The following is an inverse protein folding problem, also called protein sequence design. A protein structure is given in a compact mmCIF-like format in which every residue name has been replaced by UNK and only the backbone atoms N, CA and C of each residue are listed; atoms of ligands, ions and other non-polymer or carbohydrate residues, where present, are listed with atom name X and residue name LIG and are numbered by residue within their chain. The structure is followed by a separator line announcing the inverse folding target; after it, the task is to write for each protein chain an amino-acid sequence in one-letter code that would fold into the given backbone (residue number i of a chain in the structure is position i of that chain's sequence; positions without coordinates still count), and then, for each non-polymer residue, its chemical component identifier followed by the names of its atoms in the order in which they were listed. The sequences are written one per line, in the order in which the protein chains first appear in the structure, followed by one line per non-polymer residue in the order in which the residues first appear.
data_IF_940901841569
#
_entry.id   IF_940901841569
#
_cell.length_a   1.000
_cell.length_b   1.000
_cell.length_c   1.000
_cell.angle_alpha   90.00
_cell.angle_beta   90.00
_cell.angle_gamma   90.00
#
_symmetry.space_group_name_H-M   'P 1'
#
loop_
_entity.id
_entity.type
_entity.pdbx_description
1 polymer ?
#
# COMPACT_ATOMS: atom_id res chain seq x y z
N UNK A 1 -32.76 -25.43 -6.53
CA UNK A 1 -31.73 -24.75 -6.64
C UNK A 1 -31.20 -23.85 -5.97
N UNK A 2 -30.03 -24.01 -5.22
CA UNK A 2 -29.36 -22.86 -4.23
C UNK A 2 -29.26 -21.75 -5.03
N UNK A 3 -29.67 -20.61 -4.62
CA UNK A 3 -29.31 -19.08 -4.97
C UNK A 3 -27.88 -18.78 -5.19
N UNK A 4 -27.25 -18.65 -6.07
CA UNK A 4 -26.12 -18.16 -6.34
C UNK A 4 -26.21 -16.77 -5.53
N UNK A 5 -24.93 -16.71 -4.17
CA UNK A 5 -24.52 -15.17 -3.63
C UNK A 5 -24.01 -14.56 -4.59
N UNK A 6 -24.01 -13.16 -4.36
CA UNK A 6 -23.21 -12.33 -4.89
C UNK A 6 -22.05 -11.73 -4.23
N UNK A 7 -20.85 -12.12 -4.72
CA UNK A 7 -19.73 -11.42 -3.92
C UNK A 7 -18.72 -10.30 -4.86
N UNK A 8 -18.97 -9.27 -3.96
CA UNK A 8 -18.55 -8.28 -4.72
C UNK A 8 -17.07 -7.36 -3.70
N UNK A 9 -15.92 -7.18 -4.34
CA UNK A 9 -14.76 -7.12 -4.52
C UNK A 9 -14.68 -5.54 -4.85
N UNK A 10 -14.65 -4.81 -4.10
CA UNK A 10 -14.14 -2.93 -4.40
C UNK A 10 -12.30 -3.12 -3.82
N UNK A 11 -12.30 -2.41 -5.51
CA UNK A 11 -10.73 -2.27 -5.98
C UNK A 11 -9.68 -3.20 -6.05
N UNK A 12 -8.95 -3.32 -7.11
CA UNK A 12 -8.74 -4.18 -7.96
C UNK A 12 -6.97 -4.15 -7.86
N UNK A 13 -7.01 -3.92 -6.91
CA UNK A 13 -5.41 -4.10 -6.31
C UNK A 13 -4.18 -5.51 -6.15
N UNK A 14 -3.79 -5.53 -5.54
CA UNK A 14 -3.05 -6.78 -5.01
C UNK A 14 -3.90 -7.73 -4.31
N UNK A 15 -4.41 -6.99 -3.36
CA UNK A 15 -5.49 -7.71 -1.68
C UNK A 15 -6.56 -8.03 -2.93
N UNK A 16 -7.34 -6.91 -3.60
CA UNK A 16 -8.29 -7.23 -4.34
C UNK A 16 -8.39 -8.44 -4.97
N UNK A 17 -7.37 -8.26 -6.13
CA UNK A 17 -7.35 -9.43 -7.28
C UNK A 17 -7.08 -10.89 -6.49
N UNK A 18 -6.00 -11.19 -5.44
CA UNK A 18 -5.85 -12.23 -4.42
C UNK A 18 -7.50 -12.62 -3.88
N UNK A 19 -8.45 -11.80 -3.32
CA UNK A 19 -9.53 -11.93 -3.03
C UNK A 19 -10.50 -12.37 -3.81
N UNK A 20 -10.64 -11.99 -5.10
CA UNK A 20 -11.75 -12.02 -6.12
C UNK A 20 -10.98 -13.88 -6.71
N UNK A 21 -10.15 -13.79 -6.98
CA UNK A 21 -9.46 -15.35 -7.30
C UNK A 21 -9.75 -16.38 -6.49
N UNK A 22 -9.59 -16.03 -4.97
CA UNK A 22 -9.79 -17.18 -3.74
C UNK A 22 -11.26 -17.40 -3.95
N UNK A 23 -12.41 -16.58 -3.74
CA UNK A 23 -14.02 -16.27 -3.68
C UNK A 23 -14.24 -17.19 -5.00
N UNK A 24 -13.51 -17.18 -6.40
CA UNK A 24 -13.95 -17.85 -7.67
C UNK A 24 -13.90 -19.11 -7.52
N UNK A 25 -13.40 -19.79 -6.48
CA UNK A 25 -13.41 -20.92 -6.07
C UNK A 25 -14.75 -21.80 -5.76
N UNK A 26 -15.01 -21.23 -5.09
CA UNK A 26 -16.67 -21.68 -4.30
C UNK A 26 -17.79 -21.31 -6.18
N UNK A 27 -18.32 -22.79 -6.46
CA UNK A 27 -19.44 -22.61 -7.34
C UNK A 27 -20.81 -22.06 -6.65
N UNK A 28 -20.68 -21.64 -5.51
CA UNK A 28 -21.91 -20.92 -4.48
C UNK A 28 -21.79 -19.47 -5.01
N UNK A 29 -20.70 -18.91 -5.31
CA UNK A 29 -20.71 -17.36 -5.49
C UNK A 29 -20.58 -16.70 -7.13
N UNK A 30 -21.42 -15.81 -7.45
CA UNK A 30 -21.09 -14.85 -8.57
C UNK A 30 -20.25 -14.37 -7.77
N UNK A 31 -18.79 -13.85 -8.68
CA UNK A 31 -17.59 -12.49 -8.14
C UNK A 31 -17.94 -11.69 -9.08
N UNK A 32 -17.54 -10.54 -8.67
CA UNK A 32 -17.75 -9.02 -9.25
C UNK A 32 -16.51 -8.22 -8.82
N UNK A 33 -15.87 -7.97 -9.52
CA UNK A 33 -14.24 -6.99 -8.69
C UNK A 33 -14.40 -5.79 -9.78
N UNK A 34 -15.07 -4.54 -8.60
CA UNK A 34 -15.17 -3.36 -8.81
C UNK A 34 -13.74 -2.48 -8.93
N UNK A 35 -13.55 -1.54 -9.79
CA UNK A 35 -12.33 -1.03 -9.70
C UNK A 35 -12.29 0.06 -11.24
N UNK A 36 -11.86 1.29 -11.17
CA UNK A 36 -12.26 2.67 -12.05
C UNK A 36 -10.97 2.34 -13.09
N UNK A 37 -10.36 1.36 -13.19
CA UNK A 37 -9.23 1.31 -14.33
C UNK A 37 -9.44 -0.34 -15.02
N UNK A 38 -9.35 -0.57 -16.40
CA UNK A 38 -9.41 -1.53 -17.14
C UNK A 38 -8.06 -2.67 -16.83
N UNK A 39 -6.90 -2.19 -16.64
CA UNK A 39 -6.29 -2.95 -16.03
C UNK A 39 -5.97 -2.83 -14.57
N UNK A 40 -4.82 -3.79 -14.04
CA UNK A 40 -4.04 -4.01 -12.64
C UNK A 40 -3.00 -3.05 -13.04
N UNK A 41 -2.88 -2.20 -11.89
CA UNK A 41 -1.60 -1.34 -11.48
C UNK A 41 -0.58 -1.92 -10.76
N UNK A 42 0.60 -2.53 -11.23
CA UNK A 42 2.01 -2.61 -10.44
C UNK A 42 2.39 -1.61 -9.63
N UNK A 43 1.70 -1.20 -8.62
CA UNK A 43 2.51 0.22 -8.05
C UNK A 43 3.68 0.12 -7.68
N UNK A 44 4.08 -1.28 -7.31
CA UNK A 44 5.81 -1.31 -6.63
C UNK A 44 6.63 -0.88 -7.84
N UNK A 45 6.16 -0.76 -8.99
CA UNK A 45 6.85 -0.26 -10.33
C UNK A 45 6.24 0.76 -10.70
N UNK A 46 5.43 1.93 -10.08
CA UNK A 46 5.38 3.43 -10.53
C UNK A 46 6.18 4.58 -10.33
N UNK A 47 7.54 3.94 -9.56
CA UNK A 47 8.83 4.83 -10.01
C UNK A 47 9.36 4.64 -11.43
N UNK A 48 9.57 3.51 -11.78
CA UNK A 48 9.68 2.83 -13.36
C UNK A 48 8.85 3.20 -14.28
N UNK A 49 7.58 3.42 -14.03
CA UNK A 49 6.91 3.99 -15.07
C UNK A 49 7.03 5.95 -15.16
N UNK A 50 7.07 6.24 -13.84
CA UNK A 50 7.67 7.56 -14.37
C UNK A 50 8.93 7.96 -14.75
N UNK A 51 10.00 6.89 -14.47
CA UNK A 51 10.93 7.00 -15.18
C UNK A 51 10.97 6.77 -16.48
N UNK A 52 9.85 5.83 -17.09
CA UNK A 52 10.12 5.20 -18.82
C UNK A 52 10.61 4.24 -18.43
N UNK A 53 11.17 3.48 -17.64
CA UNK A 53 11.73 1.92 -17.52
C UNK A 53 10.87 1.06 -17.51
N UNK A 54 9.81 0.72 -17.19
CA UNK A 54 8.50 0.12 -17.31
C UNK A 54 7.20 0.42 -17.18
N UNK A 55 6.54 -0.47 -17.70
CA UNK A 55 5.18 -0.23 -17.85
C UNK A 55 3.79 -0.05 -17.07
N UNK A 56 4.11 -0.75 -15.96
CA UNK A 56 3.56 -1.33 -14.56
C UNK A 56 2.00 -1.09 -14.34
N UNK A 57 1.38 -1.65 -15.82
CA UNK A 57 -0.15 -2.17 -16.08
C UNK A 57 0.14 -3.41 -16.98
N UNK A 58 -1.10 -4.45 -16.82
CA UNK A 58 -1.28 -5.81 -16.87
C UNK A 58 -2.46 -5.63 -17.00
N UNK A 59 -3.34 -6.09 -18.33
CA UNK A 59 -4.59 -6.32 -18.09
C UNK A 59 -5.40 -7.20 -17.34
N UNK A 60 -6.56 -7.23 -17.21
CA UNK A 60 -6.90 -7.84 -15.80
C UNK A 60 -7.40 -9.16 -16.03
N UNK A 61 -7.74 -9.61 -17.86
CA UNK A 61 -7.95 -10.79 -18.36
C UNK A 61 -6.25 -11.82 -17.89
N UNK A 62 -5.46 -11.48 -17.49
CA UNK A 62 -4.02 -12.07 -17.26
C UNK A 62 -4.05 -12.75 -15.54
N UNK A 63 -4.45 -11.99 -15.04
CA UNK A 63 -4.30 -11.83 -13.30
C UNK A 63 -6.05 -12.23 -12.35
N UNK A 64 -7.02 -12.32 -13.27
CA UNK A 64 -8.44 -12.54 -13.09
C UNK A 64 -8.48 -14.44 -13.54
N UNK A 65 -9.69 -14.49 -12.91
CA UNK A 65 -10.09 -15.73 -13.19
C UNK A 65 -11.39 -15.41 -13.76
N UNK A 66 -11.68 -16.02 -15.09
CA UNK A 66 -12.54 -15.98 -16.24
C UNK A 66 -13.85 -15.90 -15.51
N UNK A 67 -14.17 -17.00 -14.63
CA UNK A 67 -15.23 -16.72 -14.04
C UNK A 67 -15.83 -15.37 -13.21
N UNK A 68 -14.54 -14.52 -13.16
CA UNK A 68 -14.59 -13.19 -12.51
C UNK A 68 -15.33 -12.08 -13.42
N UNK A 69 -16.61 -11.18 -13.11
CA UNK A 69 -16.82 -9.93 -14.02
C UNK A 69 -15.56 -9.22 -13.28
N UNK A 70 -15.42 -8.24 -14.46
CA UNK A 70 -15.18 -6.81 -14.45
C UNK A 70 -16.03 -6.23 -14.62
N UNK A 71 -16.14 -5.08 -13.63
CA UNK A 71 -16.98 -4.03 -14.05
C UNK A 71 -15.68 -2.73 -13.49
N UNK A 72 -15.66 -1.49 -14.97
CA UNK A 72 -14.56 -0.95 -14.75
C UNK A 72 -16.17 0.55 -14.28
N UNK A 73 -15.72 0.71 -12.92
CA UNK A 73 -16.22 1.69 -12.41
C UNK A 73 -15.62 2.01 -11.22
N UNK A 74 -16.03 3.41 -10.38
CA UNK A 74 -16.04 3.87 -8.61
C UNK A 74 -17.04 3.50 -7.94
N UNK A 75 -16.94 3.07 -6.84
CA UNK A 75 -18.12 3.15 -5.85
C UNK A 75 -17.51 4.04 -5.11
N UNK A 76 -18.75 5.02 -5.08
CA UNK A 76 -18.99 6.41 -4.59
C UNK A 76 -19.45 6.34 -3.14
N UNK A 77 -20.39 5.10 -2.76
CA UNK A 77 -21.21 4.97 -1.36
C UNK A 77 -21.32 3.30 -0.96
N UNK A 78 -21.25 2.64 0.35
CA UNK A 78 -21.89 1.88 0.61
C UNK A 78 -22.64 2.42 1.51
N UNK A 79 -23.84 1.17 0.87
CA UNK A 79 -25.19 1.31 1.98
C UNK A 79 -25.35 -0.04 2.66
N UNK A 80 -24.98 0.03 3.65
CA UNK A 80 -24.87 -1.48 4.71
C UNK A 80 -25.80 -2.08 4.93
N UNK A 81 -26.95 -1.41 5.32
CA UNK A 81 -28.18 -1.90 5.37
C UNK A 81 -28.72 -2.33 4.76
N UNK A 82 -29.27 -2.02 3.49
CA UNK A 82 -29.57 -2.13 2.35
C UNK A 82 -28.39 -3.15 1.30
N UNK A 83 -27.40 -3.78 1.85
CA UNK A 83 -26.35 -4.47 0.67
C UNK A 83 -25.92 -4.08 -0.49
N UNK A 84 -26.28 -2.88 -0.96
CA UNK A 84 -25.70 -1.65 -1.89
C UNK A 84 -24.61 -0.78 -2.21
N UNK A 85 -23.89 -0.64 -3.03
CA UNK A 85 -23.36 0.01 -3.50
C UNK A 85 -23.92 1.14 -4.99
N UNK A 86 -23.46 2.23 -4.23
CA UNK A 86 -23.67 3.42 -5.62
C UNK A 86 -22.29 3.53 -6.16
N UNK A 87 -22.56 3.19 -7.62
CA UNK A 87 -21.40 3.73 -8.77
C UNK A 87 -21.07 5.05 -9.37
N UNK A 88 -20.35 5.73 -9.50
CA UNK A 88 -20.30 6.72 -9.99
C UNK A 88 -20.66 6.88 -11.15
N UNK A 89 -20.97 5.88 -12.23
CA UNK A 89 -22.02 5.71 -13.87
C UNK A 89 -23.44 6.37 -13.04
N UNK A 90 -23.73 6.10 -11.77
CA UNK A 90 -25.14 5.74 -11.24
C UNK A 90 -25.63 4.54 -10.68
N UNK A 91 -24.86 3.79 -11.34
CA UNK A 91 -25.41 2.49 -11.03
C UNK A 91 -25.51 1.75 -9.73
N UNK A 92 -26.72 0.91 -9.37
CA UNK A 92 -26.51 0.64 -7.87
C UNK A 92 -26.69 -1.23 -8.35
N UNK A 93 -25.42 -1.73 -7.34
CA UNK A 93 -25.06 -2.88 -7.91
C UNK A 93 -25.33 -3.55 -5.72
N UNK A 94 -25.38 -4.72 -6.37
CA UNK A 94 -26.01 -5.47 -4.42
C UNK A 94 -25.62 -6.28 -4.22
N UNK A 95 -24.86 -6.88 -3.26
CA UNK A 95 -23.68 -7.90 -2.40
C UNK A 95 -25.00 -8.77 -1.60
N UNK A 96 -24.44 -9.92 -1.44
CA UNK A 96 -24.33 -10.48 -0.39
C UNK A 96 -23.05 -10.70 0.49
N UNK A 97 -22.09 -10.65 0.32
CA UNK A 97 -20.66 -10.59 0.72
C UNK A 97 -19.54 -9.07 0.00
N UNK A 98 -19.19 -8.41 0.54
CA UNK A 98 -18.53 -7.29 0.11
C UNK A 98 -16.79 -7.59 0.87
N UNK A 99 -15.99 -7.53 0.22
CA UNK A 99 -14.72 -7.28 0.30
C UNK A 99 -14.50 -5.82 -0.36
N UNK A 100 -13.77 -5.03 0.71
CA UNK A 100 -13.28 -3.76 1.14
C UNK A 100 -11.55 -4.33 0.81
N UNK A 101 -11.58 -3.42 -0.48
CA UNK A 101 -9.74 -3.69 -0.74
C UNK A 101 -9.40 -2.43 -1.47
N UNK A 102 -9.72 -1.07 -1.38
CA UNK A 102 -9.36 -0.33 -1.72
C UNK A 102 -8.18 0.18 -1.69
N UNK A 103 -7.22 -0.35 -0.90
CA UNK A 103 -5.77 0.24 -0.85
C UNK A 103 -5.32 1.97 -0.38
N UNK A 104 -4.30 2.68 -0.88
CA UNK A 104 -4.12 3.44 -0.17
C UNK A 104 -3.36 4.38 -1.29
N UNK A 105 -3.60 5.49 -1.31
CA UNK A 105 -2.81 6.46 -2.11
C UNK A 105 -1.99 7.70 -1.37
N UNK A 106 -0.90 8.86 -2.18
CA UNK A 106 -0.78 9.43 -1.61
C UNK A 106 -1.75 10.60 -0.52
N UNK A 107 -0.98 10.60 0.92
CA UNK A 107 -1.93 11.85 1.21
C UNK A 107 -1.79 13.46 0.91
N UNK A 108 -2.81 14.10 0.97
CA UNK A 108 -2.58 15.32 0.38
C UNK A 108 -1.45 16.08 1.36
N UNK A 109 -1.05 16.59 0.79
CA UNK A 109 0.18 17.55 1.26
C UNK A 109 -0.50 18.68 2.48
N UNK A 110 -0.27 18.36 3.61
CA UNK A 110 -0.37 19.87 4.29
C UNK A 110 0.77 20.99 4.42
N UNK A 111 1.84 20.73 3.65
CA UNK A 111 2.70 21.76 3.11
C UNK A 111 2.10 22.98 2.49
N UNK A 112 2.35 24.04 2.72
CA UNK A 112 1.60 25.31 1.50
C UNK A 112 2.18 25.22 0.66
N UNK A 113 1.75 25.50 -0.65
CA UNK A 113 1.59 24.95 -2.02
C UNK A 113 2.36 23.73 -2.39
N UNK A 114 2.48 22.67 -1.86
CA UNK A 114 2.98 21.23 -1.98
C UNK A 114 2.12 20.66 -2.90
N UNK A 115 0.80 20.88 -2.80
CA UNK A 115 -0.45 20.78 -3.83
C UNK A 115 -0.66 20.93 -4.68
N UNK A 116 0.11 22.26 -4.88
CA UNK A 116 -0.06 22.70 -5.80
C UNK A 116 1.31 22.83 -7.25
N UNK A 117 2.75 22.58 -6.42
CA UNK A 117 4.04 22.88 -7.15
C UNK A 117 4.68 21.35 -7.03
N UNK A 118 4.09 20.39 -6.11
CA UNK A 118 4.45 19.23 -6.11
C UNK A 118 3.27 17.76 -6.88
N UNK A 119 4.17 16.97 -7.48
CA UNK A 119 4.13 15.80 -8.35
C UNK A 119 3.76 14.81 -7.30
N UNK A 120 2.47 14.22 -6.88
CA UNK A 120 2.72 12.94 -6.23
C UNK A 120 3.33 11.90 -6.69
N UNK A 121 3.25 10.82 -5.94
CA UNK A 121 3.78 9.25 -7.42
C UNK A 121 3.37 8.26 -5.78
N UNK A 122 1.41 7.81 -6.35
CA UNK A 122 0.85 6.90 -5.70
C UNK A 122 0.50 6.42 -6.52
N UNK A 123 -0.07 6.59 -7.98
CA UNK A 123 -0.95 5.98 -8.64
C UNK A 123 -0.56 6.37 -10.03
N UNK A 124 -1.08 5.41 -10.91
CA UNK A 124 -0.48 5.38 -12.33
C UNK A 124 -0.42 6.66 -13.17
N UNK A 125 -1.72 7.73 -12.82
CA UNK A 125 -1.74 9.44 -13.25
C UNK A 125 -0.79 9.76 -13.31
N UNK A 126 -0.47 9.64 -11.89
CA UNK A 126 1.08 10.74 -11.00
C UNK A 126 1.91 10.40 -11.47
N UNK A 127 2.12 8.59 -11.87
CA UNK A 127 3.11 8.12 -12.29
C UNK A 127 3.39 9.42 -13.67
N UNK A 128 2.71 8.96 -14.62
CA UNK A 128 2.10 9.66 -15.97
C UNK A 128 2.55 11.06 -16.24
N UNK A 129 1.46 11.68 -15.43
CA UNK A 129 2.01 13.04 -14.83
C UNK A 129 3.46 13.59 -15.06
N UNK A 130 3.83 12.40 -14.09
CA UNK A 130 5.90 12.93 -13.09
C UNK A 130 6.44 12.64 -14.51
N UNK A 131 5.82 11.64 -15.32
CA UNK A 131 6.83 11.36 -16.82
C UNK A 131 6.85 12.84 -17.61
N UNK A 132 5.67 12.86 -17.99
CA UNK A 132 5.51 14.10 -18.72
C UNK A 132 6.17 14.94 -18.62
N UNK A 133 5.97 15.67 -16.68
CA UNK A 133 7.02 16.86 -16.47
C UNK A 133 8.61 16.56 -16.32
N UNK A 134 8.92 15.25 -16.27
CA UNK A 134 10.19 15.26 -16.45
C UNK A 134 10.82 15.21 -17.72
N UNK A 135 10.13 14.94 -18.69
CA UNK A 135 10.42 15.08 -19.96
C UNK A 135 10.17 16.85 -20.15
N UNK A 136 9.41 17.57 -20.11
CA UNK A 136 9.16 18.47 -20.05
C UNK A 136 10.67 20.18 -19.41
N UNK A 137 11.14 19.28 -18.48
CA UNK A 137 12.72 20.11 -17.68
C UNK A 137 13.94 19.29 -18.33
N UNK A 138 15.11 20.21 -18.60
CA UNK A 138 16.22 19.95 -18.90
C UNK A 138 16.92 18.89 -18.22
N UNK A 139 17.54 17.78 -18.50
CA UNK A 139 18.04 17.19 -17.43
C UNK A 139 18.83 17.14 -16.22
N UNK A 140 19.23 18.24 -16.74
CA UNK A 140 20.45 18.99 -15.74
C UNK A 140 19.77 20.22 -14.80
N UNK A 141 18.57 20.03 -14.83
CA UNK A 141 17.64 20.96 -14.12
C UNK A 141 17.73 20.39 -12.26
N UNK A 142 17.60 20.78 -11.32
CA UNK A 142 17.79 20.02 -10.09
C UNK A 142 16.41 19.49 -9.87
N UNK A 143 15.86 18.65 -9.54
CA UNK A 143 14.65 17.54 -8.94
C UNK A 143 14.54 17.67 -7.51
N UNK A 144 14.18 18.06 -6.41
CA UNK A 144 13.63 17.37 -4.71
C UNK A 144 12.35 16.96 -5.08
N UNK A 145 13.00 15.75 -4.60
CA UNK A 145 11.95 14.43 -3.80
C UNK A 145 11.74 14.59 -2.37
N UNK A 146 10.62 14.79 -2.01
CA UNK A 146 10.34 14.57 -0.62
C UNK A 146 9.83 13.54 0.06
N UNK A 147 10.43 12.99 0.93
CA UNK A 147 9.66 11.26 1.56
C UNK A 147 10.78 10.45 1.63
N UNK A 148 11.48 10.50 2.27
CA UNK A 148 12.46 9.62 2.73
C UNK A 148 12.35 8.10 3.11
N UNK A 149 10.93 7.78 2.61
CA UNK A 149 10.06 6.20 2.48
C UNK A 149 10.91 5.77 1.57
N UNK A 150 10.15 4.50 1.27
CA UNK A 150 10.61 3.59 -0.12
C UNK A 150 10.02 4.05 -1.64
N UNK A 151 9.06 4.26 -1.69
CA UNK A 151 9.12 5.40 -3.08
C UNK A 151 10.01 5.94 -3.23
N UNK A 152 10.51 7.03 -2.36
CA UNK A 152 10.88 8.64 -2.59
C UNK A 152 12.45 7.74 -2.76
N UNK A 153 13.08 7.04 -2.11
CA UNK A 153 14.46 6.36 -1.91
C UNK A 153 14.45 5.87 -3.53
N UNK A 154 13.59 5.17 -4.17
CA UNK A 154 13.47 4.20 -5.21
C UNK A 154 13.42 5.08 -6.45
N UNK A 155 12.32 6.36 -6.59
CA UNK A 155 12.35 7.29 -7.63
C UNK A 155 13.67 8.10 -7.32
N UNK A 156 14.29 8.67 -6.35
CA UNK A 156 15.25 9.23 -6.17
C UNK A 156 16.37 8.62 -6.81
N UNK A 157 16.76 7.01 -6.69
CA UNK A 157 17.84 6.58 -7.26
C UNK A 157 17.86 6.19 -8.77
N UNK A 158 16.31 5.77 -9.15
CA UNK A 158 16.42 6.00 -10.73
C UNK A 158 16.82 7.51 -11.69
N UNK A 159 16.43 8.32 -10.83
CA UNK A 159 16.72 9.68 -11.41
C UNK A 159 18.01 10.57 -11.22
N UNK A 160 18.74 10.27 -10.16
CA UNK A 160 20.07 10.06 -9.76
C UNK A 160 21.03 9.13 -11.05
N UNK A 161 20.30 8.05 -11.69
CA UNK A 161 21.05 6.95 -12.34
C UNK A 161 20.48 7.79 -13.83
N UNK A 162 19.36 7.76 -14.03
CA UNK A 162 19.60 8.95 -15.31
C UNK A 162 20.35 10.10 -15.39
N UNK A 163 21.23 10.58 -14.18
CA UNK A 163 21.70 12.02 -14.70
C UNK A 163 21.37 13.38 -14.34
N UNK A 164 20.30 12.81 -13.48
CA UNK A 164 20.01 14.49 -12.73
C UNK A 164 20.20 14.56 -11.59
N UNK A 165 20.30 15.63 -11.46
CA UNK A 165 20.82 16.53 -10.39
C UNK A 165 19.60 15.95 -8.92
N UNK A 166 19.71 15.30 -8.19
CA UNK A 166 18.65 14.81 -7.11
C UNK A 166 19.06 15.27 -5.83
N UNK A 167 17.63 16.22 -5.02
CA UNK A 167 18.01 16.17 -3.70
C UNK A 167 16.90 15.34 -3.09
N UNK A 168 17.12 14.32 -2.29
CA UNK A 168 16.37 13.83 -1.24
C UNK A 168 15.52 14.28 0.27
N UNK A 169 14.52 14.73 0.12
CA UNK A 169 14.40 15.45 1.93
C UNK A 169 13.91 14.10 2.14
N UNK A 170 14.62 13.68 3.21
CA UNK A 170 14.43 12.27 4.02
C UNK A 170 13.59 13.07 5.55
N UNK A 171 12.83 13.55 5.96
CA UNK A 171 12.22 14.39 6.94
C UNK A 171 13.24 13.94 7.81
N UNK A 172 12.80 13.27 9.43
CA UNK A 172 13.66 13.21 10.09
C UNK A 172 14.94 11.94 9.86
N UNK A 173 14.18 10.84 9.43
CA UNK A 173 15.29 10.08 9.00
C UNK A 173 14.82 9.33 7.95
N UNK A 174 16.06 8.76 6.85
CA UNK A 174 15.92 8.16 5.87
C UNK A 174 15.80 6.47 6.20
N UNK A 175 14.95 6.03 5.51
CA UNK A 175 14.37 4.79 5.74
C UNK A 175 14.12 4.14 6.94
N UNK A 176 13.14 5.10 7.28
CA UNK A 176 13.37 4.61 9.03
C UNK A 176 12.66 3.27 9.05
N UNK A 177 12.02 2.08 8.34
CA UNK A 177 11.26 1.09 8.65
C UNK A 177 13.11 0.30 8.19
N UNK A 178 13.86 0.83 8.09
CA UNK A 178 15.50 -0.56 7.72
C UNK A 178 16.02 -0.38 9.38
N UNK A 179 16.63 -1.53 9.12
CA UNK A 179 18.20 -1.32 10.15
C UNK A 179 18.73 -0.46 9.94
N UNK A 180 19.92 0.48 11.00
CA UNK A 180 20.85 1.13 10.41
C UNK A 180 22.20 0.85 9.58
N UNK A 181 22.03 -0.67 9.50
CA UNK A 181 23.44 -1.12 8.71
C UNK A 181 22.71 -1.52 7.22
N UNK A 182 21.09 -1.48 6.65
CA UNK A 182 20.55 -1.38 5.30
C UNK A 182 20.71 -0.21 5.32
N UNK A 183 20.04 0.67 6.19
CA UNK A 183 19.92 2.12 5.39
C UNK A 183 21.32 2.93 5.08
N UNK A 184 22.88 2.34 6.13
CA UNK A 184 24.47 2.63 5.18
C UNK A 184 24.28 2.49 4.20
N UNK A 185 23.77 1.20 3.80
CA UNK A 185 23.97 0.78 2.40
C UNK A 185 22.92 1.76 1.10
N UNK A 186 21.59 2.01 2.20
CA UNK A 186 21.01 2.47 1.10
C UNK A 186 21.60 4.19 0.52
N UNK A 187 22.39 4.66 2.15
CA UNK A 187 22.93 6.16 1.69
C UNK A 187 24.24 6.49 0.82
N UNK A 188 25.22 5.19 1.28
CA UNK A 188 26.20 4.80 0.27
C UNK A 188 26.06 5.27 -1.31
N UNK A 189 25.01 3.78 -1.25
CA UNK A 189 24.18 3.84 -2.85
C UNK A 189 24.06 5.28 -3.65
N UNK A 190 23.10 6.11 -2.95
CA UNK A 190 22.59 7.66 -3.26
C UNK A 190 23.79 8.02 -3.09
N UNK A 191 24.89 8.19 -2.47
CA UNK A 191 25.80 9.22 -2.85
C UNK A 191 26.80 9.02 -4.14
N UNK A 192 26.84 7.56 -4.41
CA UNK A 192 27.24 6.98 -5.67
C UNK A 192 26.66 7.13 -6.86
N UNK A 193 25.25 7.58 -6.87
CA UNK A 193 24.36 7.92 -8.02
C UNK A 193 24.88 9.36 -8.15
N UNK A 194 25.14 10.40 -7.10
CA UNK A 194 25.01 11.35 -7.10
C UNK A 194 23.87 11.72 -6.87
N UNK A 195 23.27 11.32 -5.84
CA UNK A 195 21.88 11.90 -4.92
C UNK A 195 22.48 12.89 -3.73
N UNK A 196 22.13 14.33 -3.59
CA UNK A 196 22.11 14.44 -1.99
C UNK A 196 21.02 14.03 -1.11
N UNK A 197 21.32 13.46 -0.29
CA UNK A 197 20.56 13.20 0.85
C UNK A 197 20.53 14.11 2.18
N UNK A 198 19.28 15.12 2.42
CA UNK A 198 19.03 15.63 3.63
C UNK A 198 17.95 15.23 4.09
N UNK A 199 18.59 14.81 6.06
CA UNK A 199 17.82 14.39 6.86
C UNK A 199 17.67 15.15 8.39
N UNK A 200 16.93 15.06 8.95
CA UNK A 200 16.61 15.79 10.15
C UNK A 200 15.62 16.79 10.27
N UNK A 201 15.30 17.37 11.75
CA UNK A 201 14.17 18.09 11.84
C UNK A 201 13.97 19.39 11.01
N UNK A 202 15.82 20.17 10.54
CA UNK A 202 15.85 21.42 9.89
C UNK A 202 15.60 20.75 8.19
N UNK A 203 16.05 19.50 8.00
CA UNK A 203 15.45 19.11 6.54
C UNK A 203 14.37 18.97 5.73
N UNK A 204 13.12 19.07 6.93
CA UNK A 204 11.41 19.09 6.68
C UNK A 204 11.24 20.15 5.32
N UNK A 205 10.30 19.71 4.38
CA UNK A 205 9.92 20.50 3.28
C UNK A 205 9.21 21.49 4.73
N UNK A 206 8.99 22.84 4.11
CA UNK A 206 8.38 23.66 5.43
C UNK A 206 7.33 24.89 4.13
N UNK A 207 7.71 24.66 2.35
CA UNK A 207 7.02 25.09 1.76
C UNK A 207 7.10 24.74 0.38
N UNK A 208 6.15 25.10 -0.44
CA UNK A 208 6.98 24.34 -1.87
C UNK A 208 6.20 25.72 -2.91
N UNK A 209 7.31 26.14 -4.15
CA UNK A 209 6.53 26.90 -4.89
C UNK A 209 7.24 26.69 -6.31
N UNK A 210 6.89 27.17 -7.33
CA UNK A 210 7.33 27.37 -8.51
C UNK A 210 9.44 26.99 -8.64
N UNK A 211 9.94 27.52 -7.33
CA UNK A 211 10.94 27.96 -7.77
C UNK A 211 12.10 26.69 -7.08
N UNK A 212 11.65 26.23 -5.96
CA UNK A 212 11.71 24.97 -5.31
C UNK A 212 10.80 24.87 -3.98
N UNK A 213 12.14 24.46 -3.19
CA UNK A 213 10.95 24.09 -1.85
C UNK A 213 12.18 24.46 -0.48
N UNK A 214 11.11 25.34 0.13
CA UNK A 214 11.90 26.00 1.28
C UNK A 214 12.02 25.15 2.50
N UNK A 215 12.97 24.91 3.42
CA UNK A 215 13.02 23.85 4.30
C UNK A 215 12.93 24.90 5.54
N UNK A 216 12.44 23.66 7.09
CA UNK A 216 12.28 24.26 7.99
C UNK A 216 13.32 25.02 8.99
N UNK A 217 14.42 24.57 8.62
CA UNK A 217 15.96 25.24 8.69
C UNK A 217 16.02 27.00 8.26
N UNK A 218 15.06 27.22 6.81
CA UNK A 218 14.91 28.29 6.16
C UNK A 218 15.62 28.14 5.08
N UNK A 219 16.79 27.48 4.93
CA UNK A 219 17.56 27.40 3.52
C UNK A 219 16.67 27.28 2.30
N UNK A 220 16.59 27.59 1.37
CA UNK A 220 15.77 27.33 0.14
C UNK A 220 16.89 26.52 -0.42
N UNK A 221 16.06 24.76 -1.61
CA UNK A 221 16.39 24.56 -2.18
C UNK A 221 15.42 25.07 -3.98
N UNK A 222 16.40 25.30 -4.62
CA UNK A 222 16.14 25.66 -6.37
C UNK A 222 15.98 24.14 -6.54
N UNK A 223 14.64 24.08 -7.14
CA UNK A 223 14.42 23.04 -7.82
C UNK A 223 13.16 22.86 -8.78
N UNK A 224 13.40 22.73 -10.09
CA UNK A 224 12.99 22.87 -11.23
C UNK A 224 11.59 21.51 -11.36
N UNK A 225 11.90 20.87 -10.61
CA UNK A 225 10.56 19.74 -10.51
C UNK A 225 10.47 19.19 -8.73
N UNK A 226 9.41 19.02 -7.94
CA UNK A 226 9.12 18.56 -6.73
C UNK A 226 8.28 17.20 -6.76
N UNK A 227 8.93 16.13 -6.49
CA UNK A 227 8.18 15.28 -6.70
C UNK A 227 7.77 14.70 -4.92
N UNK A 228 6.50 14.31 -5.26
CA UNK A 228 5.98 14.44 -3.42
C UNK A 228 5.74 12.50 -3.07
N UNK A 229 6.58 12.19 -2.34
CA UNK A 229 6.30 10.93 -1.43
C UNK A 229 6.00 10.72 -0.29
N UNK A 230 5.46 11.37 0.49
CA UNK A 230 5.62 11.48 2.03
C UNK A 230 4.05 11.69 2.10
N UNK A 231 4.17 10.56 3.37
CA UNK A 231 2.75 10.35 3.47
C UNK A 231 1.79 9.18 3.17
N UNK A 232 0.98 8.80 3.67
CA UNK A 232 -0.31 7.72 3.00
C UNK A 232 -1.50 8.36 3.48
N UNK A 233 -1.94 8.36 2.46
CA UNK A 233 -3.74 8.17 2.75
C UNK A 233 -4.86 6.85 2.36
N UNK A 234 -5.53 6.59 2.53
CA UNK A 234 -6.48 5.82 2.33
C UNK A 234 -8.07 6.52 2.01
N UNK A 235 -8.65 5.87 0.62
CA UNK A 235 -9.74 6.47 0.42
C UNK A 235 -10.76 6.43 1.38
N UNK A 236 -11.36 7.56 1.70
CA UNK A 236 -12.59 7.74 2.36
C UNK A 236 -13.75 7.03 2.29
N UNK A 237 -13.70 6.40 1.19
CA UNK A 237 -15.21 5.67 0.77
C UNK A 237 -15.99 5.23 2.12
N UNK A 238 -15.08 4.09 2.98
CA UNK A 238 -15.22 4.06 4.31
C UNK A 238 -16.14 4.54 5.36
N UNK A 239 -15.29 5.60 5.58
CA UNK A 239 -15.89 6.78 6.82
C UNK A 239 -17.25 7.69 5.90
N UNK A 240 -17.07 7.92 4.82
CA UNK A 240 -18.67 8.61 4.36
C UNK A 240 -19.32 7.49 4.05
N UNK A 241 -19.54 6.22 4.11
CA UNK A 241 -20.58 4.96 3.76
C UNK A 241 -20.62 5.12 5.29
N UNK A 242 -20.18 5.58 6.42
CA UNK A 242 -20.80 5.54 7.95
C UNK A 242 -20.09 4.04 8.46
N UNK A 243 -18.61 4.00 8.17
CA UNK A 243 -17.95 2.64 8.72
C UNK A 243 -17.09 3.02 9.59
N UNK A 244 -16.68 2.59 10.93
CA UNK A 244 -15.93 3.44 11.68
C UNK A 244 -14.80 2.55 10.81
N UNK A 245 -13.86 3.45 11.14
CA UNK A 245 -12.06 3.93 10.37
C UNK A 245 -11.23 4.67 11.96
N UNK A 246 -9.93 3.94 11.40
CA UNK A 246 -8.83 4.50 12.39
C UNK A 246 -8.75 6.02 12.10
N UNK A 247 -7.93 6.58 12.49
CA UNK A 247 -7.47 8.14 12.19
C UNK A 247 -6.65 8.58 11.04
N UNK A 248 -6.69 7.45 10.35
CA UNK A 248 -6.04 7.57 8.55
C UNK A 248 -7.69 6.91 7.78
N UNK A 249 -8.70 6.71 8.25
CA UNK A 249 -9.47 6.16 7.33
C UNK A 249 -10.05 4.72 7.22
N UNK A 250 -8.71 3.50 7.44
CA UNK A 250 -8.77 2.74 6.93
C UNK A 250 -9.67 1.55 7.72
N UNK A 251 -11.04 1.19 7.41
CA UNK A 251 -11.84 0.23 7.87
C UNK A 251 -11.52 -0.53 9.24
N UNK A 252 -12.01 -0.36 9.88
CA UNK A 252 -11.59 -1.55 11.61
C UNK A 252 -12.25 -2.67 11.36
N UNK A 253 -11.66 -3.22 11.71
CA UNK A 253 -11.55 -4.83 11.66
C UNK A 253 -11.56 -5.48 12.48
N UNK A 254 -11.85 -6.69 12.83
CA UNK A 254 -11.70 -7.69 13.79
C UNK A 254 -10.25 -8.80 13.36
N UNK A 255 -9.61 -9.58 13.77
CA UNK A 255 -8.88 -10.96 13.14
C UNK A 255 -9.22 -11.55 12.26
N UNK A 256 -10.18 -11.51 12.04
CA UNK A 256 -10.88 -12.43 10.71
C UNK A 256 -10.94 -11.68 9.58
N UNK A 257 -10.55 -9.90 9.28
CA UNK A 257 -11.07 -9.31 8.97
C UNK A 257 -12.47 -8.87 8.54
N UNK A 258 -12.92 -8.69 9.38
CA UNK A 258 -14.47 -8.56 9.42
C UNK A 258 -15.04 -7.43 9.81
N UNK A 259 -15.88 -6.57 9.19
CA UNK A 259 -15.94 -5.14 9.45
C UNK A 259 -16.82 -4.83 11.30
N UNK A 260 -16.16 -4.56 12.27
CA UNK A 260 -16.82 -4.11 13.38
C UNK A 260 -18.64 -3.77 13.10
N UNK A 261 -18.78 -3.24 11.85
CA UNK A 261 -20.18 -2.72 11.69
C UNK A 261 -21.06 -3.51 10.67
N UNK A 262 -20.62 -4.42 10.09
CA UNK A 262 -21.28 -5.69 9.66
C UNK A 262 -20.58 -6.44 8.96
N UNK A 263 -20.94 -7.83 9.42
CA UNK A 263 -19.96 -9.05 9.54
C UNK A 263 -20.26 -9.93 7.73
N UNK A 264 -20.85 -9.52 7.06
CA UNK A 264 -21.08 -9.62 5.67
C UNK A 264 -19.97 -8.65 4.98
N UNK A 265 -18.95 -7.68 5.34
CA UNK A 265 -17.98 -6.62 4.70
C UNK A 265 -16.68 -7.22 5.75
N UNK A 266 -15.77 -7.37 4.50
CA UNK A 266 -14.33 -8.09 5.09
C UNK A 266 -13.43 -7.00 4.34
N UNK A 267 -12.74 -6.40 5.00
CA UNK A 267 -11.37 -5.40 4.35
C UNK A 267 -9.80 -6.26 4.42
N UNK A 268 -9.62 -6.04 3.20
CA UNK A 268 -7.89 -6.76 3.09
C UNK A 268 -6.91 -5.44 2.22
N UNK A 269 -5.90 -5.37 2.50
CA UNK A 269 -4.49 -4.72 2.50
C UNK A 269 -4.08 -3.40 3.11
N UNK A 270 -3.74 -2.29 2.64
CA UNK A 270 -3.67 -0.72 3.12
C UNK A 270 -5.07 -0.13 3.46
N UNK A 271 -6.29 -0.56 2.89
CA UNK A 271 -7.56 -0.21 3.79
C UNK A 271 -8.22 -0.42 4.82
N UNK A 272 -7.29 -1.71 5.34
CA UNK A 272 -7.79 -2.52 6.20
C UNK A 272 -6.74 -2.07 7.90
N UNK A 273 -7.98 -1.97 9.34
CA UNK A 273 -6.58 -1.58 10.47
C UNK A 273 -7.61 -3.17 11.36
N UNK A 274 -6.91 -4.45 11.28
CA UNK A 274 -7.09 -5.39 12.47
C UNK A 274 -7.16 -4.82 13.46
N UNK A 275 -8.09 -4.97 14.64
CA UNK A 275 -8.09 -4.89 15.68
C UNK A 275 -7.70 -3.53 16.42
N UNK A 276 -7.37 -2.68 15.46
CA UNK A 276 -6.64 -1.44 15.18
C UNK A 276 -5.09 -1.55 15.34
N UNK A 277 -4.50 -2.48 14.98
CA UNK A 277 -3.45 -2.82 14.72
C UNK A 277 -3.09 -3.06 13.81
N UNK A 278 -3.07 -2.26 12.52
CA UNK A 278 -3.37 -2.14 11.15
C UNK A 278 -1.60 -2.70 10.95
N UNK A 279 -1.30 -3.85 10.07
CA UNK A 279 -0.12 -4.38 9.20
C UNK A 279 0.69 -3.25 8.42
N UNK A 280 1.95 -3.10 7.88
CA UNK A 280 2.53 -2.33 7.16
C UNK A 280 2.26 -2.29 5.79
N UNK A 281 1.52 -1.14 5.57
CA UNK A 281 1.21 -0.95 3.85
C UNK A 281 2.85 -1.68 2.52
N UNK A 282 2.34 -2.57 2.26
CA UNK A 282 3.39 -3.10 1.21
C UNK A 282 2.46 -3.87 0.56
N UNK A 283 2.72 -4.78 -0.69
CA UNK A 283 2.35 -5.88 -1.40
C UNK A 283 2.48 -7.00 -0.69
N UNK A 284 3.50 -7.26 0.18
CA UNK A 284 4.07 -8.61 0.52
C UNK A 284 2.64 -8.70 1.96
N UNK A 285 2.07 -7.77 2.48
CA UNK A 285 1.45 -8.02 3.33
C UNK A 285 -0.25 -7.65 2.73
N UNK A 286 -0.53 -7.26 1.74
CA UNK A 286 -1.90 -6.92 0.88
C UNK A 286 -2.73 -8.55 0.32
N UNK A 287 -1.29 -8.82 -0.11
CA UNK A 287 -1.77 -10.51 -1.12
C UNK A 287 -2.18 -11.54 0.26
N UNK A 288 -1.33 -11.92 1.10
CA UNK A 288 -2.28 -12.69 2.01
C UNK A 288 -3.32 -11.92 3.31
N UNK A 289 -3.52 -11.05 3.30
CA UNK A 289 -4.80 -9.87 3.45
C UNK A 289 -5.85 -10.35 2.58
N UNK A 290 -5.85 -10.41 1.65
CA UNK A 290 -6.59 -10.51 0.25
C UNK A 290 -7.00 -11.47 0.81
N UNK A 291 -6.37 -13.39 0.68
CA UNK A 291 -6.28 -14.23 0.64
C UNK A 291 -7.51 -14.93 2.41
N UNK A 292 -7.03 -14.02 3.34
CA UNK A 292 -7.65 -14.16 4.19
C UNK A 292 -8.79 -13.66 4.55
N UNK A 293 -9.37 -12.32 4.03
CA UNK A 293 -10.74 -11.90 3.27
C UNK A 293 -11.39 -12.56 3.23
N UNK A 294 -11.12 -13.34 1.81
CA UNK A 294 -11.95 -14.51 1.09
C UNK A 294 -12.06 -15.08 1.68
N UNK A 295 -10.81 -15.96 2.38
CA UNK A 295 -11.26 -17.34 3.16
C UNK A 295 -12.27 -17.33 4.25
N UNK A 296 -12.52 -15.95 4.97
CA UNK A 296 -13.56 -15.29 6.04
C UNK A 296 -14.82 -15.73 5.32
N UNK A 297 -15.03 -15.06 4.04
CA UNK A 297 -16.44 -15.16 3.60
C UNK A 297 -16.85 -16.51 2.94
N UNK A 298 -15.78 -17.35 2.28
CA UNK A 298 -16.14 -18.76 2.12
C UNK A 298 -15.91 -19.56 3.38
N UNK A 299 -15.64 -19.32 4.36
CA UNK A 299 -15.72 -20.08 5.79
C UNK A 299 -17.39 -19.92 6.14
N UNK A 300 -17.94 -18.62 6.05
CA UNK A 300 -19.27 -18.41 6.53
C UNK A 300 -20.27 -18.90 5.40
N UNK A 301 -19.98 -19.17 4.36
CA UNK A 301 -20.50 -19.51 3.50
C UNK A 301 -20.65 -21.12 3.33
N UNK A 302 -19.84 -22.15 4.02
CA UNK A 302 -19.78 -22.98 4.11
C UNK A 302 -20.46 -23.44 6.11
N UNK A 303 -20.77 -22.45 6.61
CA UNK A 303 -21.14 -22.63 7.61
C UNK A 303 -19.95 -22.85 9.34
N UNK A 304 -18.94 -22.76 8.30
CA UNK A 304 -17.53 -22.91 9.69
C UNK A 304 -17.47 -21.47 9.86
N UNK A 305 -17.11 -21.48 11.33
CA UNK A 305 -16.42 -20.29 11.84
C UNK A 305 -15.17 -19.09 11.06
N UNK A 306 -14.69 -18.18 11.04
CA UNK A 306 -14.11 -17.20 10.54
C UNK A 306 -12.75 -17.92 11.36
N UNK A 307 -11.34 -17.38 10.98
CA UNK A 307 -10.83 -17.69 11.72
C UNK A 307 -9.64 -16.83 11.07
N UNK A 308 -9.24 -16.12 12.29
CA UNK A 308 -8.32 -14.67 12.20
C UNK A 308 -6.46 -15.70 11.85
N UNK A 309 -6.13 -15.38 11.25
CA UNK A 309 -4.57 -15.02 10.77
C UNK A 309 -3.35 -14.24 11.28
N UNK A 310 -2.98 -13.81 12.49
CA UNK A 310 -1.23 -13.23 12.57
C UNK A 310 -0.48 -13.31 11.18
N UNK A 311 -0.54 -12.28 10.30
CA UNK A 311 0.58 -12.22 9.29
C UNK A 311 1.83 -11.96 9.54
N UNK A 312 2.87 -12.35 9.50
CA UNK A 312 4.33 -12.40 9.39
C UNK A 312 5.10 -11.49 8.01
N UNK A 313 5.65 -10.59 8.40
CA UNK A 313 6.69 -9.78 7.20
C UNK A 313 8.03 -9.94 7.05
N UNK A 314 8.41 -11.04 6.52
CA UNK A 314 9.81 -11.58 7.19
C UNK A 314 11.12 -10.29 6.21
N UNK A 315 10.91 -9.36 5.60
CA UNK A 315 11.49 -8.45 5.34
C UNK A 315 10.97 -7.14 4.30
N UNK A 316 11.91 -6.55 3.48
CA UNK A 316 11.17 -5.66 2.65
C UNK A 316 12.68 -5.63 1.68
N UNK A 317 12.30 -5.03 0.27
CA UNK A 317 13.58 -4.90 -0.14
C UNK A 317 13.07 -3.56 -0.83
N UNK A 318 14.31 -2.54 -1.20
CA UNK A 318 14.03 -1.45 -2.03
C UNK A 318 15.42 -1.41 -3.38
N UNK A 319 14.72 -0.87 -4.46
CA UNK A 319 15.58 -0.50 -5.93
C UNK A 319 16.49 0.71 -5.19
N UNK A 320 17.60 0.44 -6.01
CA UNK A 320 18.25 1.52 -5.74
C UNK A 320 19.00 1.72 -7.18
N UNK A 321 18.06 2.54 -8.19
CA UNK A 321 18.63 2.67 -9.79
C UNK A 321 18.77 0.62 -9.57
N UNK A 322 18.67 0.72 -11.25
CA UNK A 322 19.01 -0.66 -12.07
C UNK A 322 19.77 -1.85 -11.52
N UNK A 323 21.04 -1.08 -11.39
CA UNK A 323 21.82 -1.94 -10.86
C UNK A 323 22.82 -2.51 -9.54
N UNK A 324 21.30 -1.33 -8.54
CA UNK A 324 21.98 -1.93 -6.93
C UNK A 324 20.23 -2.24 -6.49
N UNK A 325 20.03 -2.56 -5.20
CA UNK A 325 19.02 -2.59 -4.37
C UNK A 325 19.66 -3.95 -2.94
N UNK A 326 18.58 -3.49 -2.02
CA UNK A 326 18.81 -3.67 -0.05
C UNK A 326 17.27 -4.40 -0.62
N UNK A 327 17.77 -5.95 -0.02
CA UNK A 327 16.85 -6.49 0.83
C UNK A 327 17.29 -6.89 2.35
N UNK A 328 16.59 -6.44 3.09
CA UNK A 328 16.31 -6.14 4.41
C UNK A 328 15.58 -7.27 4.96
N UNK A 329 16.10 -8.21 5.99
CA UNK A 329 15.26 -9.51 6.47
C UNK A 329 14.84 -8.87 7.59
N UNK A 330 13.88 -9.33 7.74
CA UNK A 330 12.93 -9.18 9.29
C UNK A 330 12.77 -9.98 9.90
N UNK A 331 12.10 -9.79 11.70
CA UNK A 331 11.85 -11.06 12.35
C UNK A 331 10.40 -11.12 11.93
N UNK A 332 9.64 -12.25 12.41
CA UNK A 332 8.35 -12.20 11.66
C UNK A 332 7.36 -11.11 12.11
N UNK A 333 7.47 -10.62 13.39
CA UNK A 333 7.11 -9.08 14.02
C UNK A 333 7.33 -7.89 12.90
N UNK A 334 7.84 -7.97 12.04
CA UNK A 334 8.57 -7.43 10.86
C UNK A 334 9.61 -6.55 11.37
N UNK A 335 10.28 -6.62 12.97
CA UNK A 335 11.29 -6.10 13.49
C UNK A 335 12.26 -6.87 12.65
N UNK A 336 13.31 -5.10 11.81
CA UNK A 336 14.51 -5.38 10.57
C UNK A 336 15.35 -6.12 11.55
N UNK A 337 16.06 -7.21 10.73
CA UNK A 337 17.24 -7.52 11.59
C UNK A 337 18.56 -6.54 10.88
N UNK A 338 19.73 -6.97 11.42
CA UNK A 338 21.14 -6.54 10.82
C UNK A 338 21.59 -7.13 9.70
N UNK A 339 20.69 -8.35 9.48
CA UNK A 339 21.29 -8.90 8.26
C UNK A 339 20.68 -8.37 6.94
N UNK A 340 21.08 -7.69 5.57
CA UNK A 340 20.31 -7.58 4.71
C UNK A 340 21.30 -7.86 3.38
N UNK A 341 20.90 -7.81 2.25
CA UNK A 341 21.43 -8.21 1.18
C UNK A 341 21.44 -6.67 0.44
N UNK A 342 22.95 -6.58 -0.06
CA UNK A 342 22.92 -5.04 -0.82
C UNK A 342 23.61 -5.33 -2.13
N UNK A 343 23.73 -4.22 -2.88
CA UNK A 343 24.42 -4.31 -4.45
C UNK A 343 23.55 -5.01 -5.20
N UNK A 344 24.16 -5.58 -6.59
CA UNK A 344 23.37 -6.42 -7.55
C UNK A 344 23.17 -7.36 -6.91
N UNK A 345 23.20 -8.30 -6.02
CA UNK A 345 22.59 -9.02 -5.45
C UNK A 345 21.08 -8.78 -5.08
N UNK A 346 21.02 -7.48 -4.10
CA UNK A 346 19.95 -6.90 -3.64
C UNK A 346 18.71 -6.82 -4.71
N UNK A 347 19.40 -6.08 -6.20
CA UNK A 347 18.75 -5.83 -6.97
C UNK A 347 17.86 -6.83 -8.20
N UNK A 348 18.96 -7.67 -8.28
CA UNK A 348 18.52 -9.08 -8.24
C UNK A 348 17.05 -10.05 -7.62
N UNK A 349 17.61 -10.13 -6.32
CA UNK A 349 16.32 -10.00 -5.86
C UNK A 349 15.05 -9.89 -5.27
N UNK A 350 14.97 -8.19 -5.78
CA UNK A 350 14.18 -7.09 -5.66
C UNK A 350 13.37 -7.67 -7.05
N UNK A 351 14.24 -7.33 -8.02
CA UNK A 351 13.52 -7.71 -9.30
C UNK A 351 12.95 -9.00 -9.27
N UNK A 352 13.35 -10.31 -9.19
CA UNK A 352 12.55 -11.52 -8.77
C UNK A 352 11.66 -11.98 -7.46
N UNK A 353 11.98 -10.92 -6.73
CA UNK A 353 10.46 -10.68 -5.93
C UNK A 353 9.55 -10.05 -6.39
N UNK A 354 9.32 -8.77 -7.25
CA UNK A 354 8.45 -8.39 -7.89
C UNK A 354 7.89 -8.66 -9.26
N UNK A 355 9.12 -9.11 -9.83
CA UNK A 355 8.65 -9.99 -11.11
C UNK A 355 7.29 -11.65 -10.79
N UNK A 356 7.84 -11.88 -9.68
CA UNK A 356 7.20 -13.34 -8.71
C UNK A 356 6.20 -12.58 -8.28
N UNK A 357 6.01 -11.40 -8.01
CA UNK A 357 4.40 -11.14 -7.53
C UNK A 357 3.23 -11.27 -8.06
N UNK A 358 3.73 -10.61 -9.89
CA UNK A 358 2.83 -10.67 -10.99
C UNK A 358 2.83 -12.03 -11.64
N UNK A 359 3.93 -12.77 -11.56
CA UNK A 359 3.81 -14.56 -11.42
C UNK A 359 3.03 -15.46 -10.68
N UNK A 360 3.05 -15.06 -9.89
CA UNK A 360 1.87 -15.26 -8.91
C UNK A 360 0.41 -15.01 -9.14
N UNK A 361 0.07 -13.85 -9.12
CA UNK A 361 -1.46 -13.22 -9.74
C UNK A 361 -1.95 -14.31 -10.72
N UNK A 362 -1.00 -14.21 -11.70
CA UNK A 362 -1.06 -14.95 -13.15
C UNK A 362 -1.23 -16.31 -12.90
N UNK A 363 -0.96 -17.24 -11.96
CA UNK A 363 -1.30 -18.38 -11.63
C UNK A 363 -2.13 -18.42 -10.81
N UNK A 364 -2.42 -17.96 -9.55
CA UNK A 364 -4.05 -17.66 -9.09
C UNK A 364 -5.17 -17.07 -10.01
N UNK A 365 -4.94 -16.70 -10.93
CA UNK A 365 -5.95 -16.87 -12.01
C UNK A 365 -6.46 -18.15 -13.04
N UNK A 366 -5.44 -18.80 -13.14
CA UNK A 366 -5.60 -20.20 -14.00
C UNK A 366 -5.79 -21.23 -12.68
N UNK A 367 -5.32 -21.04 -11.25
CA UNK A 367 -5.49 -21.86 -10.36
C UNK A 367 -5.84 -21.22 -9.43
N UNK A 368 -7.18 -21.24 -9.18
CA UNK A 368 -7.61 -20.42 -8.09
C UNK A 368 -7.14 -20.58 -6.14
N UNK A 369 -7.44 -22.10 -6.63
CA UNK A 369 -7.13 -22.81 -5.12
C UNK A 369 -5.62 -22.51 -4.60
N UNK A 370 -4.76 -22.09 -5.51
CA UNK A 370 -3.40 -22.02 -4.97
C UNK A 370 -3.38 -20.50 -4.04
N UNK A 371 -3.11 -21.08 -2.60
CA UNK A 371 -2.55 -20.01 -2.08
C UNK A 371 -0.68 -20.09 -2.11
N UNK A 372 -0.51 -18.83 -2.66
CA UNK A 372 0.74 -18.00 -2.69
C UNK A 372 1.38 -18.46 -0.83
N UNK A 373 3.04 -19.22 -0.92
CA UNK A 373 3.59 -19.12 0.21
C UNK A 373 3.82 -18.23 1.45
N UNK A 374 3.43 -16.96 0.99
CA UNK A 374 3.90 -16.27 2.15
C UNK A 374 2.08 -15.89 2.81
N UNK A 375 1.11 -16.41 2.22
CA UNK A 375 0.52 -16.41 3.17
C UNK A 375 0.49 -17.89 4.55
N UNK A 376 0.98 -18.67 4.44
CA UNK A 376 1.56 -19.77 5.60
C UNK A 376 2.63 -19.02 6.58
N UNK A 377 3.47 -17.90 6.88
CA UNK A 377 4.08 -17.47 7.46
C UNK A 377 2.70 -16.62 8.67
N UNK A 378 3.28 -17.07 10.05
CA UNK A 378 2.19 -16.41 11.31
C UNK A 378 3.44 -15.42 11.39
N UNK A 379 3.20 -14.38 12.56
CA UNK A 379 3.83 -13.59 13.38
C UNK A 379 3.30 -14.28 15.20
N UNK A 380 3.87 -14.59 16.07
CA UNK A 380 3.66 -15.40 16.94
C UNK A 380 3.74 -14.24 17.80
N UNK A 381 3.73 -13.29 17.89
CA UNK A 381 3.76 -12.42 19.21
C UNK A 381 2.11 -11.83 18.81
N UNK A 382 1.90 -11.20 17.86
CA UNK A 382 0.38 -10.66 17.39
C UNK A 382 -0.15 -10.40 18.50
N UNK A 383 -1.00 -11.98 18.55
CA UNK A 383 -1.74 -11.95 20.10
C UNK A 383 -1.53 -11.01 21.67
N UNK A 384 -0.29 -11.36 21.62
CA UNK A 384 0.35 -10.80 22.81
C UNK A 384 0.03 -9.23 22.81
N UNK A 385 0.73 -8.75 21.70
CA UNK A 385 0.80 -7.15 21.13
C UNK A 385 -0.65 -6.55 21.22
N UNK A 386 -1.92 -7.30 20.62
CA UNK A 386 -3.04 -7.11 20.57
C UNK A 386 -3.42 -6.86 22.53
N UNK A 387 -3.39 -8.05 23.77
CA UNK A 387 -3.44 -8.21 24.89
C UNK A 387 -2.86 -6.88 24.66
N UNK A 388 -1.84 -6.45 24.99
CA UNK A 388 -0.87 -5.51 25.45
C UNK A 388 -1.79 -4.00 25.07
N UNK A 389 -2.26 -3.60 24.26
CA UNK A 389 -2.93 -2.63 23.72
C UNK A 389 -3.85 -2.44 24.08
N UNK A 390 -5.15 -3.48 24.64
CA UNK A 390 -5.90 -3.64 24.93
C UNK A 390 -6.12 -3.12 26.52
N UNK A 391 -4.78 -3.46 27.41
CA UNK A 391 -4.76 -3.10 28.60
C UNK A 391 -4.23 -1.55 29.12
N UNK A 392 -3.73 -0.87 27.82
CA UNK A 392 -3.48 0.16 28.08
C UNK A 392 -4.33 1.39 27.52
N UNK A 393 -6.04 0.60 27.29
CA UNK A 393 -7.04 1.72 26.85
C UNK A 393 -8.47 1.16 27.56
N UNK A 394 -7.62 0.32 29.08
CA UNK A 394 -8.47 0.13 29.86
C UNK A 394 -8.69 1.96 30.83
N UNK A 395 -9.94 2.15 31.11
CA UNK A 395 -10.19 3.53 32.17
C UNK A 395 -9.38 3.29 33.24
N UNK A 396 -8.70 4.47 33.08
CA UNK A 396 -8.39 4.84 34.60
C UNK A 396 -9.39 4.70 35.46
N UNK A 397 -9.30 3.66 36.33
CA UNK A 397 -10.53 3.42 37.39
C UNK A 397 -10.11 4.57 38.69
N UNK A 398 -11.09 5.64 38.40
CA UNK A 398 -10.82 6.57 39.81
C UNK A 398 -9.89 6.34 41.22
N UNK A 399 -9.31 7.07 41.35
CA UNK A 399 -8.25 7.12 42.46
C UNK A 399 -9.63 7.69 43.22
N UNK A 400 -9.70 6.98 44.91
CA UNK A 400 -10.46 7.08 45.81
C UNK A 400 -10.28 8.76 46.18
N UNK A 401 -11.13 9.81 46.54
CA UNK A 401 -10.93 10.97 46.66
C UNK A 401 -10.25 10.68 48.04
N UNK A 402 -9.14 10.80 48.46
CA UNK A 402 -8.61 11.19 49.83
C UNK A 402 -9.36 12.96 50.10
N UNK A 403 -10.41 12.47 50.56
CA UNK A 403 -10.90 13.76 51.65
C UNK A 403 -10.26 13.41 53.12
N UNK A 404 -9.28 13.92 53.51
CA UNK A 404 -9.51 14.77 55.01
C UNK A 404 -7.91 15.84 55.21
#
# INVERSE_FOLDING_TARGET
MTRTREAVVIGGGYAGVVAANRLSTSAELSVTLINPRPDFVERIRLHQRATGSYGATVPYADVLAPSIRLTVDSVTRIDAPSRSLVLDSGTVARYDHLVYAVGSHAATPEVPGAAEHAIALSTLEQADDLRVALSAVPTRAPVTVVGGGSTGIEIAAELAELGRPVTLLAGDRLAPSLHPAARATVVRQLDRLGATVLAGAGARAAAVDTGGVRLADGRELPSALTVWTAGFGVPDLARRSGLRTDHLGRLVTDETLTSLDDERIVAAGDCAAPSGMPYRMCCAAAQPLGAQAADTVLRRIAGDAPRGRSLAIPGQCLSLGRRAGVLQFARRDDTALPAHLGGRLGAGLKEAVTAGTLVGLRTMSRRPGIIGALGLLQDPRRAGHLAAASTDLAPVQDRPSLAD
#
